data_IF_745808040801
#
_entry.id   IF_745808040801
#
_cell.length_a   1.000
_cell.length_b   1.000
_cell.length_c   1.000
_cell.angle_alpha   90.00
_cell.angle_beta   90.00
_cell.angle_gamma   90.00
#
_symmetry.space_group_name_H-M   'P 1'
#
loop_
_entity.id
_entity.type
_entity.pdbx_description
1 polymer ?
#
# COMPACT_ATOMS: atom_id res chain seq x y z
N UNK A 1 -7.48 -6.82 1.45
CA UNK A 1 -6.29 -5.94 2.19
C UNK A 1 -6.51 -4.85 1.69
N UNK A 2 -6.76 -4.25 0.32
CA UNK A 2 -6.70 -2.68 -0.39
C UNK A 2 -7.92 -2.05 0.18
N UNK A 3 -9.20 -3.06 0.26
CA UNK A 3 -10.64 -2.61 0.92
C UNK A 3 -10.41 -1.90 2.40
N UNK A 4 -9.53 -2.91 3.15
CA UNK A 4 -9.41 -2.46 4.74
C UNK A 4 -8.34 -0.98 4.66
N UNK A 5 -7.66 -0.55 3.90
CA UNK A 5 -6.52 0.41 3.72
C UNK A 5 -7.78 1.48 3.50
N UNK A 6 -8.56 1.27 2.49
CA UNK A 6 -9.29 2.11 1.87
C UNK A 6 -10.65 2.87 3.10
N UNK A 7 -10.74 1.86 3.97
CA UNK A 7 -12.13 2.24 5.10
C UNK A 7 -11.14 2.77 6.10
N UNK A 8 -9.29 3.17 6.47
CA UNK A 8 -8.67 3.41 7.47
C UNK A 8 -8.49 5.44 7.67
N UNK A 9 -8.18 5.47 8.19
CA UNK A 9 -7.39 7.20 8.49
C UNK A 9 -6.35 7.36 7.28
N UNK A 10 -5.97 6.39 6.71
CA UNK A 10 -5.00 6.23 5.24
C UNK A 10 -5.48 6.27 4.23
N UNK A 11 -7.23 6.75 4.00
CA UNK A 11 -7.79 6.23 2.99
C UNK A 11 -7.22 7.77 1.99
N UNK A 12 -7.20 9.06 2.82
CA UNK A 12 -7.06 10.22 1.67
C UNK A 12 -5.95 9.94 1.06
N UNK A 13 -4.85 9.82 1.41
CA UNK A 13 -3.53 9.53 0.81
C UNK A 13 -3.88 8.16 0.01
N UNK A 14 -3.81 6.97 0.25
CA UNK A 14 -3.94 6.11 -0.21
C UNK A 14 -4.50 6.07 -1.78
N UNK A 15 -6.30 6.29 -1.67
CA UNK A 15 -6.93 6.74 -2.55
C UNK A 15 -6.20 7.52 -3.87
N UNK A 16 -5.65 8.88 -3.69
CA UNK A 16 -4.74 9.39 -4.68
C UNK A 16 -3.68 8.51 -5.17
N UNK A 17 -3.02 8.15 -4.10
CA UNK A 17 -1.86 7.11 -4.87
C UNK A 17 -2.58 5.65 -5.69
N UNK A 18 -3.32 5.13 -5.32
CA UNK A 18 -4.37 3.83 -5.76
C UNK A 18 -4.72 4.29 -7.53
N UNK A 19 -5.66 5.44 -7.66
CA UNK A 19 -5.74 6.37 -8.89
C UNK A 19 -4.48 5.83 -9.96
N UNK A 20 -3.28 7.18 -9.19
CA UNK A 20 -1.94 6.69 -10.21
C UNK A 20 -1.52 5.73 -10.25
N UNK A 21 -1.80 4.72 -9.95
CA UNK A 21 -1.22 3.19 -9.73
C UNK A 21 -2.34 2.67 -10.99
N UNK A 22 -3.56 2.59 -11.29
CA UNK A 22 -4.29 2.77 -11.75
C UNK A 22 -4.42 3.05 -13.27
N UNK A 23 -4.03 4.73 -13.43
CA UNK A 23 -3.59 5.16 -15.03
C UNK A 23 -2.20 4.37 -15.40
N UNK A 24 -0.94 4.24 -14.44
CA UNK A 24 -0.24 3.28 -14.41
C UNK A 24 -0.28 2.06 -14.57
N UNK A 25 -1.00 1.09 -14.97
CA UNK A 25 -1.85 -0.27 -15.06
C UNK A 25 -0.62 -1.07 -13.86
N UNK A 26 -0.49 -0.20 -12.63
CA UNK A 26 0.13 -1.13 -11.82
C UNK A 26 -0.20 -1.45 -10.87
N UNK A 27 -2.13 -1.49 -10.49
CA UNK A 27 -3.04 -0.92 -9.65
C UNK A 27 -3.50 -3.01 -9.60
N UNK A 28 -2.51 -3.32 -11.11
CA UNK A 28 -2.62 -5.49 -10.64
C UNK A 28 -1.55 -5.78 -10.38
N UNK A 29 -0.89 -5.36 -9.92
CA UNK A 29 1.04 -5.77 -9.52
C UNK A 29 0.33 -5.96 -8.19
N UNK A 30 0.27 -7.06 -7.40
CA UNK A 30 0.11 -7.78 -6.04
C UNK A 30 1.32 -7.22 -5.49
N UNK A 31 2.93 -7.24 -5.62
CA UNK A 31 4.34 -6.25 -5.49
C UNK A 31 3.64 -4.72 -5.13
N UNK A 32 3.33 -4.56 -5.92
CA UNK A 32 3.12 -2.51 -6.40
C UNK A 32 1.84 -2.28 -5.02
N UNK A 33 0.89 -2.74 -5.50
CA UNK A 33 0.27 -2.70 -4.35
C UNK A 33 0.44 -2.77 -2.52
N UNK A 34 1.10 -3.94 -2.19
CA UNK A 34 1.95 -4.35 -1.10
C UNK A 34 2.49 -3.20 -0.68
N UNK A 35 3.86 -3.10 -1.62
CA UNK A 35 4.95 -1.97 -1.65
C UNK A 35 4.11 -1.01 -1.30
N UNK A 36 3.26 -0.09 -1.84
CA UNK A 36 2.42 1.26 -1.73
C UNK A 36 1.76 1.48 -0.36
N UNK A 37 1.03 0.10 0.19
CA UNK A 37 1.05 0.33 1.25
C UNK A 37 1.47 0.14 2.88
N UNK A 38 2.85 -0.89 2.02
CA UNK A 38 3.56 -0.51 3.33
C UNK A 38 4.41 0.72 3.65
N UNK A 39 4.69 1.61 2.28
CA UNK A 39 5.09 3.11 2.59
C UNK A 39 4.73 3.44 2.74
N UNK A 40 3.02 3.70 2.82
CA UNK A 40 1.95 5.06 3.46
C UNK A 40 2.12 4.37 5.28
N UNK A 41 1.98 3.52 5.74
CA UNK A 41 2.21 3.07 7.06
C UNK A 41 3.58 3.48 7.55
N UNK A 42 4.78 3.47 6.82
CA UNK A 42 5.80 3.91 7.19
C UNK A 42 5.74 5.65 7.52
N UNK A 43 4.86 6.18 6.61
CA UNK A 43 5.00 7.71 6.51
C UNK A 43 4.34 7.79 7.71
N UNK A 44 3.53 7.07 7.99
CA UNK A 44 2.29 7.67 9.24
C UNK A 44 2.87 6.79 10.80
N UNK A 45 4.05 6.86 10.54
CA UNK A 45 5.16 6.25 12.03
C UNK A 45 4.44 4.89 12.52
N UNK A 46 3.57 4.14 11.32
CA UNK A 46 3.45 2.65 11.69
C UNK A 46 4.59 1.53 11.67
N UNK A 47 5.36 1.78 12.43
CA UNK A 47 6.70 1.01 11.87
C UNK A 47 6.33 -0.48 11.43
N UNK A 48 5.76 -1.30 12.99
CA UNK A 48 5.67 -2.33 13.25
C UNK A 48 4.75 -2.84 12.03
N UNK A 49 3.79 -2.27 11.57
CA UNK A 49 2.93 -2.84 10.77
C UNK A 49 3.55 -2.42 8.93
N UNK A 50 4.09 -1.25 8.90
CA UNK A 50 5.00 -0.98 7.39
C UNK A 50 6.09 -2.44 7.73
N UNK A 51 6.37 -2.93 8.53
CA UNK A 51 7.94 -3.73 7.82
C UNK A 51 6.85 -5.08 7.70
N UNK A 52 5.59 -5.46 8.61
CA UNK A 52 5.28 -6.61 8.31
C UNK A 52 4.78 -6.95 7.22
N UNK A 53 3.61 -5.84 6.06
CA UNK A 53 3.72 -5.63 5.06
C UNK A 53 4.83 -4.94 3.93
N UNK A 54 5.32 -4.69 4.12
CA UNK A 54 7.12 -4.56 3.30
C UNK A 54 8.07 -5.83 3.10
N UNK A 55 8.06 -6.73 3.98
CA UNK A 55 8.56 -8.15 3.90
C UNK A 55 7.76 -9.00 3.34
N UNK A 56 6.39 -8.58 3.52
CA UNK A 56 5.49 -9.31 2.84
C UNK A 56 5.23 -9.24 1.30
N UNK A 57 5.56 -8.49 0.87
CA UNK A 57 5.40 -7.56 -0.73
C UNK A 57 7.20 -8.14 -1.27
N UNK A 58 8.41 -8.52 -0.78
CA UNK A 58 9.29 -9.19 -1.39
C UNK A 58 9.05 -10.55 -0.70
N UNK A 59 8.52 -11.08 -0.52
CA UNK A 59 7.60 -12.21 -1.23
C UNK A 59 7.13 -12.64 -2.07
N UNK A 60 6.11 -11.77 -2.55
CA UNK A 60 5.42 -11.47 -3.88
C UNK A 60 6.50 -11.01 -5.28
N UNK A 61 7.73 -11.00 -4.71
CA UNK A 61 7.91 -10.22 -6.05
C UNK A 61 9.69 -11.15 -6.19
#
# INVERSE_FOLDING_TARGET
MVEAAMKSPLRDTLEATYRQLQKMKLDKSPFVVVSIIGQELLTHSYYGASVVVLEAGLKIG
#
